data_IF_723801850807
#
_entry.id   IF_723801850807
#
_cell.length_a   1.000
_cell.length_b   1.000
_cell.length_c   1.000
_cell.angle_alpha   90.00
_cell.angle_beta   90.00
_cell.angle_gamma   90.00
#
_symmetry.space_group_name_H-M   'P 1'
#
loop_
_entity.id
_entity.type
_entity.pdbx_description
1 polymer ?
#
# COMPACT_ATOMS: atom_id res chain seq x y z
N UNK A 1 13.81 -15.80 21.70
CA UNK A 1 12.60 -15.11 22.04
C UNK A 1 11.60 -15.87 20.69
N UNK A 2 11.20 -17.10 21.14
CA UNK A 2 10.33 -17.80 19.63
C UNK A 2 9.21 -17.70 20.65
N UNK A 3 8.13 -16.63 19.95
CA UNK A 3 7.15 -16.66 20.31
C UNK A 3 5.87 -17.24 20.10
N UNK A 4 5.64 -18.16 20.80
CA UNK A 4 4.30 -19.08 20.79
C UNK A 4 3.37 -18.39 20.50
N UNK A 5 3.00 -17.92 19.00
CA UNK A 5 1.50 -17.71 19.04
C UNK A 5 0.79 -18.98 18.70
N UNK A 6 0.23 -19.49 19.34
CA UNK A 6 -0.75 -20.51 19.23
C UNK A 6 -2.21 -20.02 18.49
N UNK A 7 -2.68 -20.80 17.51
CA UNK A 7 -3.64 -19.90 16.88
C UNK A 7 -4.92 -19.76 17.95
N UNK A 8 -4.85 -18.56 18.69
CA UNK A 8 -6.44 -18.27 18.93
C UNK A 8 -7.08 -17.85 18.31
N UNK A 9 -8.07 -19.17 18.32
CA UNK A 9 -9.34 -19.05 17.18
C UNK A 9 -10.66 -18.13 17.72
N UNK A 10 -9.73 -16.96 18.21
CA UNK A 10 -10.73 -15.98 18.33
C UNK A 10 -10.91 -14.95 17.38
N UNK A 11 -11.95 -14.79 16.48
CA UNK A 11 -12.56 -13.85 15.79
C UNK A 11 -12.46 -12.33 16.53
N UNK A 12 -12.00 -12.30 17.19
CA UNK A 12 -11.49 -10.85 18.07
C UNK A 12 -10.97 -9.75 17.64
N UNK A 13 -11.66 -9.17 16.76
CA UNK A 13 -10.97 -7.66 16.11
C UNK A 13 -10.45 -7.00 16.78
N UNK A 14 -10.03 -7.23 18.71
CA UNK A 14 -9.13 -6.68 19.33
C UNK A 14 -8.23 -7.33 19.74
N UNK A 15 -7.54 -8.45 18.81
CA UNK A 15 -6.56 -9.41 18.77
C UNK A 15 -5.14 -8.56 18.18
N UNK A 16 -4.71 -8.01 18.16
CA UNK A 16 -3.31 -7.54 18.11
C UNK A 16 -2.58 -7.80 16.56
N UNK A 17 -3.28 -9.22 16.32
CA UNK A 17 -2.17 -10.23 15.38
C UNK A 17 -3.18 -9.83 13.78
N UNK A 18 -5.00 -10.07 14.40
CA UNK A 18 -5.63 -9.86 13.71
C UNK A 18 -5.77 -8.84 13.20
N UNK A 19 -5.58 -7.93 13.90
CA UNK A 19 -6.06 -6.01 13.29
C UNK A 19 -4.40 -5.87 12.79
N UNK A 20 -3.32 -6.24 13.14
CA UNK A 20 -2.15 -6.04 12.04
C UNK A 20 -2.50 -6.76 10.84
N UNK A 21 -3.02 -8.17 10.55
CA UNK A 21 -3.20 -8.60 9.41
C UNK A 21 -4.56 -7.73 8.37
N UNK A 22 -5.64 -7.52 8.65
CA UNK A 22 -6.76 -6.83 8.82
C UNK A 22 -6.03 -5.05 7.65
N UNK A 23 -5.26 -4.93 8.77
CA UNK A 23 -3.84 -3.45 8.20
C UNK A 23 -3.57 -3.99 6.86
N UNK A 24 -2.96 -5.13 6.90
CA UNK A 24 -1.95 -5.41 5.68
C UNK A 24 -2.91 -5.64 4.91
N UNK A 25 -4.00 -6.08 4.56
CA UNK A 25 -4.75 -6.67 3.50
C UNK A 25 -5.32 -4.87 2.90
N UNK A 26 -5.83 -4.23 3.90
CA UNK A 26 -6.27 -2.56 3.64
C UNK A 26 -4.69 -2.13 2.70
N UNK A 27 -3.86 -2.36 2.97
CA UNK A 27 -2.18 -1.41 2.66
C UNK A 27 -2.15 -2.26 1.33
N UNK A 28 -2.39 -3.15 1.47
CA UNK A 28 -2.56 -4.17 -0.34
C UNK A 28 -3.46 -4.07 -1.41
N UNK A 29 -4.79 -3.70 -0.53
CA UNK A 29 -5.87 -3.13 -1.69
C UNK A 29 -5.70 -1.56 -1.79
N UNK A 30 -5.21 -0.60 -0.96
CA UNK A 30 -4.81 0.77 -1.74
C UNK A 30 -3.51 0.84 -2.43
N UNK A 31 -2.23 -0.04 -2.28
CA UNK A 31 -1.56 -0.18 -3.12
C UNK A 31 -2.22 -0.52 -4.30
N UNK A 32 -3.18 -1.64 -4.70
CA UNK A 32 -3.66 -2.26 -5.79
C UNK A 32 -4.48 -0.83 -6.38
N UNK A 33 -4.97 -0.20 -6.13
CA UNK A 33 -5.73 1.07 -6.41
C UNK A 33 -5.05 2.23 -6.44
N UNK A 34 -4.07 2.05 -5.81
CA UNK A 34 -2.79 3.14 -5.87
C UNK A 34 -2.25 3.28 -7.58
N UNK A 35 -1.55 2.26 -7.71
CA UNK A 35 -1.10 1.51 -9.45
C UNK A 35 -2.28 1.54 -10.54
N UNK A 36 -3.07 1.15 -10.17
CA UNK A 36 -4.23 1.46 -11.26
C UNK A 36 -4.44 3.04 -11.51
N UNK A 37 -4.66 3.48 -10.56
CA UNK A 37 -4.62 5.44 -10.60
C UNK A 37 -3.78 6.30 -11.28
N UNK A 38 -2.14 5.82 -10.82
CA UNK A 38 -1.23 5.92 -11.38
C UNK A 38 -1.09 5.59 -12.97
N UNK A 39 -1.28 4.81 -12.87
CA UNK A 39 -1.31 4.54 -14.57
C UNK A 39 -2.28 5.26 -15.34
N UNK A 40 -3.26 5.43 -15.00
CA UNK A 40 -4.70 5.97 -15.34
C UNK A 40 -4.46 7.53 -15.75
N UNK A 41 -3.41 8.22 -14.82
CA UNK A 41 -3.41 9.50 -14.61
C UNK A 41 -1.65 9.70 -15.28
N UNK A 42 -0.77 8.77 -15.76
CA UNK A 42 0.38 8.84 -16.73
C UNK A 42 -0.28 8.84 -17.82
N UNK A 43 -1.51 7.67 -18.15
CA UNK A 43 -2.13 7.49 -19.67
C UNK A 43 -2.78 9.40 -19.71
N UNK A 44 -3.58 9.71 -19.09
CA UNK A 44 -3.83 11.25 -18.97
C UNK A 44 -2.80 12.32 -19.05
N UNK A 45 -1.94 11.89 -19.23
CA UNK A 45 -0.39 12.59 -19.58
C UNK A 45 0.26 13.53 -18.58
N UNK A 46 -0.58 13.67 -17.25
CA UNK A 46 -0.14 13.78 -15.99
C UNK A 46 2.05 13.45 -15.81
N UNK A 47 2.81 14.62 -15.19
CA UNK A 47 3.78 14.20 -14.89
C UNK A 47 3.81 13.15 -13.65
N UNK A 48 5.51 12.43 -13.06
CA UNK A 48 5.25 12.16 -12.12
C UNK A 48 5.60 13.10 -10.72
N UNK A 49 5.93 14.31 -11.00
CA UNK A 49 5.62 15.17 -10.04
C UNK A 49 4.12 15.35 -9.42
N UNK A 50 3.55 15.65 -10.79
CA UNK A 50 2.01 16.26 -10.23
C UNK A 50 1.17 14.60 -9.50
N UNK A 51 1.72 13.54 -9.72
CA UNK A 51 0.92 12.73 -9.43
C UNK A 51 1.65 12.08 -7.85
N UNK A 52 2.69 12.66 -7.49
CA UNK A 52 3.11 12.57 -6.40
C UNK A 52 2.47 13.77 -5.42
N UNK A 53 2.59 14.83 -5.84
CA UNK A 53 2.03 15.96 -5.46
C UNK A 53 -0.03 15.43 -4.62
N UNK A 54 -0.42 14.98 -5.36
CA UNK A 54 -1.64 14.48 -5.47
C UNK A 54 -2.08 12.99 -4.45
N UNK A 55 -0.91 12.21 -4.31
CA UNK A 55 -0.52 11.40 -3.57
C UNK A 55 -0.18 11.68 -2.44
N UNK A 56 0.27 12.85 -2.05
CA UNK A 56 0.97 13.14 -0.82
C UNK A 56 2.38 12.83 -0.73
N UNK A 57 2.70 12.33 -1.79
CA UNK A 57 4.51 11.67 -1.83
C UNK A 57 4.94 12.33 -2.94
N UNK A 58 6.60 12.23 -2.06
CA UNK A 58 7.52 13.08 -3.22
C UNK A 58 7.74 12.51 -4.30
N UNK A 59 8.16 13.28 -5.40
CA UNK A 59 8.58 12.54 -6.73
C UNK A 59 9.57 11.51 -6.63
N UNK A 60 10.13 11.37 -5.81
CA UNK A 60 11.11 10.60 -5.31
C UNK A 60 10.88 9.58 -4.99
N UNK A 61 9.93 9.94 -3.82
CA UNK A 61 9.41 8.10 -4.00
C UNK A 61 8.52 7.62 -4.97
N UNK A 62 7.91 7.96 -5.74
CA UNK A 62 7.31 7.58 -7.20
C UNK A 62 8.36 7.15 -7.60
N UNK A 63 9.48 7.83 -8.53
CA UNK A 63 10.32 6.86 -8.89
C UNK A 63 11.12 5.62 -8.42
N UNK A 64 11.16 6.05 -6.79
CA UNK A 64 11.88 4.75 -6.70
C UNK A 64 10.80 3.44 -6.73
N UNK A 65 9.72 3.64 -6.63
CA UNK A 65 8.25 2.57 -6.84
C UNK A 65 8.48 2.17 -7.56
N UNK A 66 7.91 2.90 -8.72
CA UNK A 66 8.03 2.48 -10.09
C UNK A 66 8.80 2.55 -11.30
N UNK A 67 10.48 2.77 -10.61
CA UNK A 67 12.00 2.48 -11.50
C UNK A 67 11.84 0.92 -12.21
N UNK A 68 11.14 0.31 -11.43
CA UNK A 68 11.03 -1.24 -11.56
C UNK A 68 10.12 -2.20 -12.59
N UNK A 69 9.46 -1.06 -13.13
CA UNK A 69 8.43 -1.51 -14.08
C UNK A 69 7.67 -0.55 -15.02
N UNK A 70 9.24 -0.04 -15.64
CA UNK A 70 9.89 0.22 -17.10
C UNK A 70 10.13 -0.76 -17.55
#
# INVERSE_FOLDING_TARGET
MRTSLGPDESGDPDNPVTALTAVARRRAEIARDEEVAVRRARAAGLSWAEIGVLLGVSKQAMHKKYRSVG
#
